data_IF_437540315954
#
_entry.id   IF_437540315954
#
_cell.length_a   1.000
_cell.length_b   1.000
_cell.length_c   1.000
_cell.angle_alpha   90.00
_cell.angle_beta   90.00
_cell.angle_gamma   90.00
#
_symmetry.space_group_name_H-M   'P 1'
#
loop_
_entity.id
_entity.type
_entity.pdbx_description
1 polymer ?
#
# COMPACT_ATOMS: atom_id res chain seq x y z
N UNK A 1 -18.91 -1.73 -16.68
CA UNK A 1 -17.75 -1.68 -16.07
C UNK A 1 -17.75 0.16 -16.65
N UNK A 2 -18.25 0.82 -15.91
CA UNK A 2 -17.78 2.09 -15.90
C UNK A 2 -16.86 2.68 -15.42
N UNK A 3 -15.37 2.66 -15.72
CA UNK A 3 -14.28 3.25 -15.43
C UNK A 3 -14.56 4.84 -15.54
N UNK A 4 -14.41 5.74 -14.26
CA UNK A 4 -14.58 7.60 -14.61
C UNK A 4 -13.40 7.42 -15.26
N UNK A 5 -13.57 8.64 -16.37
CA UNK A 5 -12.51 9.24 -17.15
C UNK A 5 -11.33 9.78 -15.95
N UNK A 6 -12.05 10.31 -15.38
CA UNK A 6 -10.62 10.67 -14.26
C UNK A 6 -9.58 9.41 -13.43
N UNK A 7 -9.53 8.22 -13.24
CA UNK A 7 -8.94 7.46 -13.37
C UNK A 7 -7.71 7.02 -14.72
N UNK A 8 -8.35 7.07 -16.45
CA UNK A 8 -7.36 7.09 -17.31
C UNK A 8 -6.58 8.26 -17.46
N UNK A 9 -6.42 9.33 -16.80
CA UNK A 9 -6.15 10.44 -17.54
C UNK A 9 -6.05 11.35 -16.47
N UNK A 10 -5.15 10.28 -15.33
CA UNK A 10 -4.78 11.43 -13.86
C UNK A 10 -3.46 11.53 -13.68
N UNK A 11 -2.92 12.98 -13.70
CA UNK A 11 -1.53 13.11 -13.27
C UNK A 11 -1.76 13.27 -11.64
N UNK A 12 -1.47 12.32 -11.07
CA UNK A 12 -1.12 11.82 -9.84
C UNK A 12 -0.08 10.39 -9.58
N UNK A 13 0.53 10.92 -8.76
CA UNK A 13 1.84 10.24 -7.99
C UNK A 13 0.79 9.15 -7.15
N UNK A 14 -0.37 9.47 -6.49
CA UNK A 14 -0.61 9.02 -5.09
C UNK A 14 -1.82 7.90 -5.50
N UNK A 15 -1.66 6.77 -4.93
CA UNK A 15 -2.74 5.54 -4.82
C UNK A 15 -2.10 4.64 -6.00
N UNK A 16 -3.01 3.95 -6.48
CA UNK A 16 -3.41 2.38 -7.01
C UNK A 16 -4.15 2.63 -8.35
N UNK A 17 -3.35 2.00 -9.61
CA UNK A 17 -3.96 1.54 -10.33
C UNK A 17 -4.36 0.25 -11.36
N UNK A 18 -5.26 0.30 -11.09
CA UNK A 18 -5.74 -1.76 -11.22
C UNK A 18 -5.31 -1.66 -13.44
N UNK A 19 -5.21 -2.83 -13.37
CA UNK A 19 -5.01 -3.52 -14.63
C UNK A 19 -5.59 -2.76 -16.21
N UNK A 20 -7.28 -2.67 -15.58
CA UNK A 20 -7.68 -2.19 -16.46
C UNK A 20 -7.73 -0.44 -16.29
N UNK A 21 -7.48 -0.11 -15.45
CA UNK A 21 -7.05 1.66 -15.67
C UNK A 21 -5.66 1.78 -16.45
N UNK A 22 -5.06 1.10 -16.41
CA UNK A 22 -3.58 1.00 -16.75
C UNK A 22 -3.46 1.14 -18.32
N UNK A 23 -4.26 -0.20 -18.50
CA UNK A 23 -4.38 -0.60 -20.09
C UNK A 23 -4.74 0.44 -20.94
N UNK A 24 -5.89 1.22 -20.48
CA UNK A 24 -6.78 1.94 -20.80
C UNK A 24 -5.87 3.42 -21.02
N UNK A 25 -4.89 3.62 -19.80
CA UNK A 25 -4.24 4.87 -20.18
C UNK A 25 -3.09 4.99 -20.83
N UNK A 26 -2.81 3.35 -21.45
CA UNK A 26 -1.84 3.09 -22.33
C UNK A 26 -2.47 3.41 -23.29
N UNK A 27 -3.28 2.79 -23.83
CA UNK A 27 -3.86 2.80 -25.06
C UNK A 27 -4.51 4.69 -25.66
N UNK A 28 -4.70 5.13 -24.54
CA UNK A 28 -5.32 6.79 -24.69
C UNK A 28 -4.22 7.52 -24.84
N UNK A 29 -3.02 6.84 -24.17
CA UNK A 29 -1.64 8.03 -24.80
C UNK A 29 -1.69 7.36 -26.21
N UNK A 30 -1.60 6.08 -26.28
CA UNK A 30 -1.44 5.48 -27.83
C UNK A 30 -1.99 6.67 -29.24
N UNK A 31 -3.39 6.68 -28.49
CA UNK A 31 -3.85 7.11 -29.45
C UNK A 31 -3.51 8.92 -29.35
N UNK A 32 -3.62 9.94 -28.68
CA UNK A 32 -2.89 10.81 -28.18
C UNK A 32 -1.49 11.58 -29.03
N UNK A 33 -0.81 10.42 -29.51
CA UNK A 33 0.71 10.35 -29.30
C UNK A 33 0.64 10.03 -31.26
N UNK A 34 -0.67 9.31 -31.61
CA UNK A 34 -0.86 9.12 -32.80
C UNK A 34 -1.35 10.06 -33.35
N UNK A 35 -2.53 10.90 -32.60
CA UNK A 35 -3.05 12.51 -33.48
C UNK A 35 -2.59 13.47 -33.18
N UNK A 36 -1.34 13.65 -32.20
CA UNK A 36 -1.03 14.64 -32.57
C UNK A 36 0.51 14.68 -32.94
N UNK A 37 1.41 13.66 -33.11
CA UNK A 37 1.79 12.97 -34.40
C UNK A 37 2.02 13.34 -36.01
N UNK A 38 0.30 13.12 -35.85
CA UNK A 38 -0.11 13.19 -37.46
C UNK A 38 -0.51 15.24 -37.52
N UNK A 39 -0.49 15.89 -36.49
CA UNK A 39 -1.24 16.94 -36.96
C UNK A 39 0.09 17.72 -36.63
N UNK A 40 0.85 17.29 -35.87
CA UNK A 40 2.63 17.97 -35.71
C UNK A 40 3.49 17.78 -36.96
N UNK A 41 2.89 16.93 -37.48
CA UNK A 41 4.09 16.87 -38.79
C UNK A 41 3.48 17.40 -40.69
N UNK A 42 1.78 17.44 -39.84
CA UNK A 42 0.81 18.22 -41.14
C UNK A 42 1.87 19.71 -41.01
N UNK A 43 1.90 20.16 -39.70
CA UNK A 43 2.45 21.41 -39.26
C UNK A 43 3.60 21.99 -39.41
N UNK A 44 5.05 20.36 -39.55
CA UNK A 44 6.24 20.68 -40.12
C UNK A 44 6.18 21.11 -41.31
N UNK A 45 5.28 20.32 -42.56
CA UNK A 45 5.40 21.08 -44.16
C UNK A 45 4.93 22.69 -44.29
N UNK A 46 4.23 23.07 -43.28
CA UNK A 46 3.62 24.61 -43.30
C UNK A 46 4.89 25.59 -42.48
N UNK A 47 5.61 24.95 -41.96
CA UNK A 47 6.89 25.88 -41.41
C UNK A 47 7.92 26.68 -42.49
N UNK A 48 8.08 27.93 -43.04
CA UNK A 48 8.62 28.49 -43.83
C UNK A 48 10.04 28.82 -43.54
N UNK A 49 10.61 27.92 -42.45
CA UNK A 49 11.90 28.17 -41.87
C UNK A 49 11.95 29.15 -40.57
N UNK A 50 13.19 29.34 -39.78
CA UNK A 50 13.58 30.48 -38.96
C UNK A 50 12.92 30.67 -37.73
N UNK A 51 11.99 31.21 -37.48
CA UNK A 51 11.02 31.74 -36.12
C UNK A 51 10.38 30.59 -36.07
N UNK A 52 9.55 30.16 -36.79
CA UNK A 52 8.41 29.68 -37.19
C UNK A 52 8.79 28.16 -36.73
N UNK A 53 9.89 28.11 -37.62
CA UNK A 53 10.68 25.97 -37.05
C UNK A 53 10.66 26.05 -35.87
N UNK A 54 11.66 27.23 -34.99
CA UNK A 54 11.60 27.02 -33.62
C UNK A 54 10.32 26.87 -32.69
N UNK A 55 9.42 27.36 -32.81
CA UNK A 55 8.29 27.55 -32.44
C UNK A 55 7.52 26.29 -32.48
N UNK A 56 7.70 25.41 -33.70
CA UNK A 56 7.35 24.00 -33.54
C UNK A 56 7.96 23.21 -32.95
N UNK A 57 9.41 23.56 -32.99
CA UNK A 57 10.25 22.30 -32.33
C UNK A 57 9.84 22.64 -30.48
N UNK A 58 9.91 23.77 -29.89
CA UNK A 58 8.92 23.61 -28.64
C UNK A 58 7.78 23.38 -28.78
N UNK A 59 6.69 23.25 -29.71
CA UNK A 59 5.85 22.61 -29.12
C UNK A 59 5.59 21.29 -29.83
N UNK A 60 6.35 20.37 -30.12
CA UNK A 60 6.58 19.28 -30.07
C UNK A 60 7.50 18.71 -29.24
N UNK A 61 8.68 19.16 -28.41
CA UNK A 61 9.04 19.25 -27.49
C UNK A 61 7.67 19.16 -25.87
N UNK A 62 7.15 19.76 -25.96
CA UNK A 62 6.12 20.43 -25.23
C UNK A 62 4.87 19.07 -25.46
N UNK A 63 4.58 19.15 -26.35
CA UNK A 63 4.01 17.48 -26.61
C UNK A 63 4.39 16.31 -26.15
N UNK A 64 5.79 16.07 -26.10
CA UNK A 64 6.22 14.61 -25.72
C UNK A 64 6.20 14.92 -24.17
N UNK A 65 6.58 15.99 -23.57
CA UNK A 65 7.04 16.36 -22.28
C UNK A 65 5.30 15.74 -21.49
N UNK A 66 4.56 16.40 -22.41
CA UNK A 66 2.93 16.17 -21.64
C UNK A 66 2.25 14.85 -21.72
N UNK A 67 2.97 14.03 -23.12
CA UNK A 67 2.40 12.43 -22.73
C UNK A 67 3.50 11.87 -21.97
N UNK A 68 4.94 12.20 -21.73
CA UNK A 68 5.52 11.24 -20.82
C UNK A 68 5.53 11.70 -19.50
N UNK A 69 4.89 12.52 -18.61
CA UNK A 69 4.16 13.03 -17.13
C UNK A 69 3.10 12.25 -16.98
N UNK A 70 2.18 11.97 -18.05
CA UNK A 70 1.05 10.85 -18.37
C UNK A 70 1.37 9.67 -17.99
N UNK A 71 2.61 9.03 -18.40
CA UNK A 71 3.09 7.31 -18.75
C UNK A 71 3.87 7.28 -17.65
N UNK A 72 4.49 8.29 -17.08
CA UNK A 72 5.10 8.04 -15.69
C UNK A 72 4.12 8.09 -14.29
N UNK A 73 3.43 9.00 -14.68
CA UNK A 73 1.62 8.88 -13.51
C UNK A 73 1.11 6.86 -13.64
N UNK A 74 0.91 6.97 -14.60
CA UNK A 74 0.38 5.47 -14.70
C UNK A 74 1.43 4.36 -14.70
N UNK A 75 2.40 4.79 -14.86
CA UNK A 75 3.42 3.42 -14.43
C UNK A 75 3.47 3.56 -13.14
N UNK A 76 4.07 4.27 -12.48
CA UNK A 76 4.25 4.96 -10.97
C UNK A 76 3.16 4.34 -10.02
N UNK A 77 1.62 4.50 -10.45
CA UNK A 77 0.07 4.15 -9.96
C UNK A 77 0.19 2.78 -10.08
N UNK A 78 1.14 2.08 -11.28
CA UNK A 78 1.16 0.36 -11.33
C UNK A 78 2.20 -0.57 -10.47
N UNK A 79 2.92 0.22 -10.58
CA UNK A 79 4.22 -0.08 -9.52
C UNK A 79 3.98 -0.10 -7.96
N UNK A 80 2.95 0.83 -7.76
CA UNK A 80 2.18 1.06 -6.04
C UNK A 80 1.38 -0.04 -6.21
N UNK A 81 0.86 -0.30 -6.95
CA UNK A 81 -0.23 -1.47 -7.04
C UNK A 81 0.15 -2.87 -6.75
N UNK A 82 1.62 -3.24 -7.43
CA UNK A 82 2.16 -4.37 -7.17
C UNK A 82 3.62 -4.13 -5.59
N UNK A 83 3.22 -2.92 -4.92
CA UNK A 83 3.91 -2.61 -4.25
C UNK A 83 5.10 -2.57 -4.25
N UNK A 84 5.55 -1.85 -5.09
CA UNK A 84 7.05 -1.59 -5.79
C UNK A 84 7.35 -0.21 -5.82
N UNK A 85 8.48 0.66 -5.36
CA UNK A 85 8.60 2.48 -4.93
C UNK A 85 8.64 2.77 -6.59
N UNK A 86 7.94 4.06 -6.24
CA UNK A 86 8.14 5.12 -7.95
C UNK A 86 9.56 4.95 -8.26
N UNK A 87 10.46 4.65 -7.95
CA UNK A 87 11.79 4.97 -8.00
C UNK A 87 12.09 3.85 -9.33
N UNK A 88 11.28 3.07 -8.90
CA UNK A 88 11.35 1.71 -10.19
C UNK A 88 11.10 2.33 -11.98
N UNK A 89 10.27 3.06 -11.81
CA UNK A 89 10.12 3.82 -13.13
C UNK A 89 11.45 4.04 -13.76
N UNK A 90 12.03 4.43 -13.33
CA UNK A 90 13.59 4.85 -14.15
C UNK A 90 13.67 4.40 -15.03
N UNK A 91 13.56 2.39 -15.09
CA UNK A 91 13.37 1.68 -16.15
C UNK A 91 12.74 2.54 -17.52
N UNK A 92 11.98 3.60 -17.50
CA UNK A 92 11.25 3.95 -18.88
C UNK A 92 11.91 5.15 -19.60
N UNK A 93 13.29 5.49 -18.79
CA UNK A 93 14.37 6.13 -20.11
C UNK A 93 15.15 5.23 -21.00
N UNK A 94 15.27 4.03 -20.53
CA UNK A 94 15.89 3.19 -21.31
C UNK A 94 15.17 2.39 -22.67
N UNK A 95 15.33 3.33 -23.61
CA UNK A 95 15.06 2.73 -25.21
C UNK A 95 15.03 1.00 -25.39
N UNK A 96 13.99 0.67 -25.80
CA UNK A 96 13.91 -0.91 -26.37
C UNK A 96 13.13 -1.33 -24.92
N UNK A 97 13.67 -1.31 -23.75
CA UNK A 97 13.87 -2.05 -22.45
C UNK A 97 11.97 -1.29 -21.88
N UNK A 98 11.56 -0.33 -21.69
CA UNK A 98 10.77 -0.03 -21.62
C UNK A 98 9.43 -0.26 -21.93
N UNK A 99 9.68 -0.36 -23.64
CA UNK A 99 8.24 -1.09 -23.89
C UNK A 99 8.15 -2.56 -23.29
N UNK A 100 9.39 -3.14 -23.11
CA UNK A 100 8.96 -4.95 -22.17
C UNK A 100 8.44 -4.59 -21.18
N UNK A 101 8.77 -3.55 -20.20
CA UNK A 101 8.70 -3.95 -18.64
C UNK A 101 7.36 -3.06 -18.86
N UNK A 102 7.00 -2.15 -19.79
CA UNK A 102 5.30 -1.83 -19.73
C UNK A 102 4.16 -2.90 -19.84
N UNK A 103 4.74 -3.65 -20.95
CA UNK A 103 4.06 -5.05 -20.99
C UNK A 103 3.96 -5.96 -20.12
N UNK A 104 4.81 -6.09 -19.32
CA UNK A 104 5.14 -7.14 -18.32
C UNK A 104 4.37 -6.67 -16.88
N UNK A 105 4.00 -5.32 -16.63
CA UNK A 105 3.51 -4.99 -15.66
C UNK A 105 2.22 -4.96 -16.07
N UNK A 106 2.16 -4.21 -16.96
CA UNK A 106 0.27 -4.83 -17.55
C UNK A 106 -0.43 -6.17 -17.29
N UNK A 107 0.47 -7.10 -17.30
CA UNK A 107 0.38 -8.50 -17.21
C UNK A 107 0.54 -8.87 -15.61
N UNK A 108 1.01 -8.63 -14.86
CA UNK A 108 1.37 -8.63 -13.89
C UNK A 108 0.20 -8.63 -12.60
N UNK A 109 -0.42 -9.50 -11.90
CA UNK A 109 -1.45 -8.88 -11.00
C UNK A 109 -0.79 -7.94 -9.82
N UNK A 110 -1.91 -7.13 -9.78
CA UNK A 110 -1.82 -6.48 -8.36
C UNK A 110 -2.06 -7.10 -7.10
N UNK A 111 -1.47 -6.49 -5.93
CA UNK A 111 -1.88 -7.03 -4.61
C UNK A 111 -3.54 -6.70 -4.03
N UNK A 112 -4.11 -8.16 -3.63
CA UNK A 112 -5.57 -7.59 -3.15
C UNK A 112 -5.18 -7.45 -1.56
N UNK A 113 -5.98 -5.95 -1.40
CA UNK A 113 -6.34 -5.74 -0.13
C UNK A 113 -5.09 -4.71 0.30
N UNK A 114 -5.48 -3.99 1.48
CA UNK A 114 -4.71 -2.74 1.79
C UNK A 114 -3.04 -2.65 1.47
N UNK A 115 -2.68 -2.14 0.50
CA UNK A 115 -1.01 -1.66 0.75
C UNK A 115 -0.69 -0.23 1.16
N UNK A 116 0.47 -0.30 1.56
CA UNK A 116 1.39 1.12 1.70
C UNK A 116 0.78 2.40 1.29
N UNK A 117 0.14 2.18 -0.36
CA UNK A 117 -0.28 3.20 -0.92
C UNK A 117 -1.99 3.29 -1.27
N UNK A 118 -2.15 2.70 -0.30
CA UNK A 118 -3.84 2.67 -0.27
C UNK A 118 -4.86 1.54 -0.67
N UNK A 119 -5.76 1.25 -0.42
CA UNK A 119 -6.58 0.55 -0.53
C UNK A 119 -6.43 -0.06 -1.93
N UNK A 120 -7.19 -1.67 -2.22
CA UNK A 120 -7.14 -1.88 -3.88
C UNK A 120 -8.15 -1.37 -4.29
N UNK A 121 -7.73 -0.63 -5.52
CA UNK A 121 -8.52 0.44 -6.40
C UNK A 121 -9.86 -0.82 -7.10
N UNK A 122 -9.87 -2.50 -6.89
CA UNK A 122 -11.33 -3.29 -8.04
C UNK A 122 -11.55 -3.08 -6.26
N UNK A 123 -11.39 -3.10 -5.32
CA UNK A 123 -12.24 -3.76 -3.71
C UNK A 123 -12.97 -1.84 -3.71
N UNK A 124 -12.26 -0.85 -3.94
CA UNK A 124 -13.00 0.34 -3.66
C UNK A 124 -14.65 0.35 -4.73
N UNK A 125 -14.27 0.25 -6.15
CA UNK A 125 -14.96 -0.31 -7.09
C UNK A 125 -15.85 -0.96 -6.42
N UNK A 126 -15.90 -2.27 -5.97
CA UNK A 126 -16.96 -3.24 -5.21
C UNK A 126 -17.61 -2.58 -4.09
N UNK A 127 -16.78 -1.97 -3.45
CA UNK A 127 -17.68 -1.59 -2.49
C UNK A 127 -18.75 0.01 -2.78
N UNK A 128 -18.51 0.63 -3.52
CA UNK A 128 -19.91 1.33 -4.73
C UNK A 128 -20.78 0.54 -4.96
N UNK A 129 -20.33 -0.44 -5.58
CA UNK A 129 -21.11 -1.71 -6.57
C UNK A 129 -21.72 -2.44 -5.06
N UNK A 130 -21.58 -2.62 -3.84
CA UNK A 130 -22.01 -3.54 -2.81
C UNK A 130 -23.14 -2.80 -2.27
N UNK A 131 -24.29 -3.48 -2.60
CA UNK A 131 -25.62 -2.93 -2.44
C UNK A 131 -25.53 -3.11 -0.52
N UNK A 132 -26.02 -2.27 0.27
CA UNK A 132 -25.81 -2.34 1.52
C UNK A 132 -26.07 -3.50 2.32
N UNK A 133 -24.67 -4.03 2.63
CA UNK A 133 -24.83 -5.42 3.36
C UNK A 133 -26.05 -5.23 4.67
N UNK A 134 -27.25 -6.14 4.11
CA UNK A 134 -27.87 -5.70 5.18
C UNK A 134 -27.30 -6.23 6.72
N UNK A 135 -27.57 -5.42 7.41
CA UNK A 135 -26.73 -6.15 9.09
C UNK A 135 -27.75 -7.36 9.25
N UNK A 136 -27.80 -8.39 8.95
CA UNK A 136 -28.67 -9.42 9.47
C UNK A 136 -28.06 -9.39 10.86
N UNK A 137 -29.01 -8.67 11.91
CA UNK A 137 -28.69 -8.23 13.54
C UNK A 137 -28.56 -10.27 13.59
N UNK A 138 -27.51 -11.17 13.93
CA UNK A 138 -27.04 -12.16 14.15
C UNK A 138 -27.74 -12.61 15.59
N UNK A 139 -29.07 -12.98 15.61
CA UNK A 139 -29.80 -13.19 16.72
C UNK A 139 -28.89 -14.23 17.64
N UNK A 140 -28.39 -13.09 18.75
CA UNK A 140 -28.13 -13.88 20.08
C UNK A 140 -28.85 -15.15 20.24
N UNK A 141 -28.82 -16.25 20.24
CA UNK A 141 -28.29 -17.50 21.33
C UNK A 141 -28.39 -19.10 20.14
N UNK A 142 -27.04 -18.94 20.23
CA UNK A 142 -26.50 -20.41 19.96
C UNK A 142 -25.15 -20.43 21.33
N UNK A 143 -25.28 -20.79 22.43
CA UNK A 143 -24.22 -21.22 23.24
C UNK A 143 -24.21 -22.48 22.71
N UNK A 144 -22.50 -22.69 22.01
CA UNK A 144 -21.40 -23.65 22.08
C UNK A 144 -20.92 -23.91 23.85
N UNK A 145 -20.97 -25.12 24.06
CA UNK A 145 -20.56 -25.21 25.60
C UNK A 145 -18.89 -25.13 25.66
N UNK A 146 -18.20 -24.60 26.41
CA UNK A 146 -16.80 -24.27 26.34
C UNK A 146 -16.78 -25.55 26.49
N UNK A 147 -15.48 -26.10 25.67
CA UNK A 147 -14.37 -27.12 25.79
C UNK A 147 -13.53 -27.28 26.53
N UNK A 148 -13.70 -27.03 27.74
CA UNK A 148 -12.29 -27.04 28.42
C UNK A 148 -11.34 -28.03 28.07
N UNK A 149 -9.94 -27.39 27.23
CA UNK A 149 -9.32 -28.29 27.22
C UNK A 149 -8.08 -28.64 28.64
N UNK A 150 -8.24 -29.14 29.29
CA UNK A 150 -7.53 -29.92 30.26
C UNK A 150 -5.96 -29.86 29.67
N UNK A 151 -4.63 -29.55 29.96
CA UNK A 151 -3.72 -29.88 30.00
C UNK A 151 -3.75 -31.28 30.57
N UNK A 152 -2.94 -32.02 29.65
CA UNK A 152 -2.19 -33.39 29.91
C UNK A 152 -0.49 -32.84 29.23
N UNK A 153 -0.03 -33.10 30.67
CA UNK A 153 1.30 -33.49 30.11
C UNK A 153 2.09 -34.58 30.06
N UNK A 154 2.58 -34.91 28.71
CA UNK A 154 2.78 -35.92 28.10
C UNK A 154 3.51 -35.12 26.99
N UNK A 155 5.13 -35.27 26.96
CA UNK A 155 5.93 -35.33 26.15
C UNK A 155 6.21 -36.04 25.02
N UNK A 156 5.98 -35.69 23.60
CA UNK A 156 6.62 -36.57 22.60
C UNK A 156 7.54 -35.37 21.36
N UNK A 157 8.68 -35.40 21.92
CA UNK A 157 10.45 -35.52 20.95
C UNK A 157 10.11 -36.00 19.99
N UNK A 158 9.80 -35.15 18.72
CA UNK A 158 10.11 -35.66 17.62
C UNK A 158 11.53 -34.84 17.15
N UNK A 159 12.09 -35.55 16.44
CA UNK A 159 13.44 -34.72 15.63
C UNK A 159 12.76 -34.80 14.41
N UNK A 160 14.41 -33.32 14.27
CA UNK A 160 13.96 -32.67 12.92
C UNK A 160 14.60 -33.50 11.61
N UNK A 161 13.63 -33.48 10.59
CA UNK A 161 14.02 -33.61 9.09
C UNK A 161 14.73 -32.18 8.30
N UNK A 162 15.75 -32.34 7.61
CA UNK A 162 16.48 -31.83 7.14
C UNK A 162 16.13 -30.71 5.84
N UNK A 163 15.72 -29.61 6.23
CA UNK A 163 15.40 -28.64 4.95
C UNK A 163 15.45 -27.09 5.59
N UNK A 164 16.08 -26.69 6.17
CA UNK A 164 16.04 -25.03 6.91
C UNK A 164 16.78 -24.10 5.95
N UNK A 165 15.85 -23.74 5.54
CA UNK A 165 16.06 -22.13 5.09
C UNK A 165 14.81 -21.27 5.09
N UNK A 166 14.26 -21.06 6.38
CA UNK A 166 12.94 -20.07 6.24
C UNK A 166 12.32 -19.86 7.40
N UNK A 167 13.32 -19.46 8.69
CA UNK A 167 13.18 -19.88 10.06
C UNK A 167 11.77 -19.25 10.31
N UNK A 168 10.83 -20.12 10.94
CA UNK A 168 10.07 -20.03 11.68
C UNK A 168 10.59 -19.06 12.97
N UNK A 169 10.78 -18.00 12.92
CA UNK A 169 11.38 -16.98 13.97
C UNK A 169 9.87 -15.96 14.44
N UNK A 170 8.77 -16.59 14.18
CA UNK A 170 7.79 -15.71 13.74
C UNK A 170 6.58 -15.48 14.64
N UNK A 171 6.41 -16.62 15.77
CA UNK A 171 5.39 -16.87 16.84
C UNK A 171 5.65 -16.83 18.19
N UNK A 172 7.19 -17.20 18.85
CA UNK A 172 7.79 -17.15 20.04
C UNK A 172 8.35 -15.79 20.05
N UNK A 173 8.17 -14.90 19.42
CA UNK A 173 8.38 -13.33 19.61
C UNK A 173 7.61 -12.54 20.20
N UNK A 174 6.36 -12.72 20.49
CA UNK A 174 5.30 -12.07 20.20
C UNK A 174 4.53 -12.58 21.54
N UNK A 175 4.70 -13.67 22.19
CA UNK A 175 3.97 -13.64 23.40
C UNK A 175 4.29 -12.90 24.68
N UNK A 176 5.96 -13.18 24.79
CA UNK A 176 6.58 -12.63 25.80
C UNK A 176 6.48 -11.23 25.78
N UNK A 177 6.14 -10.72 24.85
CA UNK A 177 6.61 -9.25 24.59
C UNK A 177 5.29 -8.54 23.99
N UNK A 178 4.21 -9.06 24.02
CA UNK A 178 2.68 -8.90 24.48
C UNK A 178 2.35 -8.99 25.80
N UNK A 179 2.72 -10.05 26.37
CA UNK A 179 2.51 -10.12 28.13
C UNK A 179 3.36 -9.46 29.10
N UNK A 180 4.59 -8.36 28.42
CA UNK A 180 5.49 -7.85 28.97
C UNK A 180 4.78 -6.27 29.08
N UNK A 181 4.04 -5.95 27.76
CA UNK A 181 3.77 -4.66 27.67
C UNK A 181 1.99 -4.74 27.95
N UNK A 182 1.59 -6.07 28.42
CA UNK A 182 0.42 -5.70 29.30
C UNK A 182 0.67 -5.62 30.73
N UNK A 183 1.76 -6.05 31.18
CA UNK A 183 1.82 -5.58 32.62
C UNK A 183 2.44 -4.15 32.94
N UNK A 184 3.10 -4.07 32.22
CA UNK A 184 3.59 -2.25 32.00
C UNK A 184 2.11 -1.63 31.94
N UNK A 185 1.08 -2.06 31.12
CA UNK A 185 0.25 -0.83 31.61
C UNK A 185 -0.87 -1.21 32.56
N UNK A 186 -0.61 -2.18 32.34
CA UNK A 186 -1.95 -2.74 34.29
C UNK A 186 -1.26 -1.70 35.50
N UNK A 187 0.21 -2.13 35.33
CA UNK A 187 1.02 -1.34 36.82
C UNK A 187 1.13 -0.33 36.33
N UNK A 188 0.76 0.73 35.32
CA UNK A 188 0.79 2.22 34.89
C UNK A 188 -0.39 2.88 34.92
N UNK A 189 -1.48 1.74 35.19
CA UNK A 189 -3.19 1.95 35.62
C UNK A 189 -3.23 2.12 36.78
N UNK A 190 -2.79 0.84 37.77
CA UNK A 190 -2.78 0.91 38.57
C UNK A 190 -1.97 1.96 39.93
N UNK A 191 -0.64 2.68 39.22
CA UNK A 191 -0.46 4.19 39.79
C UNK A 191 -0.95 5.34 39.30
N UNK A 192 -1.90 5.54 38.36
CA UNK A 192 -2.46 6.15 37.78
C UNK A 192 -3.86 6.05 38.60
N UNK A 193 -4.98 5.28 39.12
CA UNK A 193 -5.73 4.89 40.07
C UNK A 193 -5.63 5.53 41.34
N UNK A 194 -4.16 5.15 41.51
CA UNK A 194 -3.65 5.93 43.29
C UNK A 194 -3.53 7.02 43.53
N UNK A 195 -2.98 7.67 42.37
CA UNK A 195 -2.46 9.08 42.29
C UNK A 195 -3.07 9.74 40.81
N UNK A 196 -3.78 10.57 40.85
CA UNK A 196 -4.58 11.03 39.16
C UNK A 196 -3.59 12.03 38.71
N UNK A 197 -2.89 13.02 39.94
CA UNK A 197 -1.68 14.15 39.94
C UNK A 197 -0.71 13.68 38.90
N UNK A 198 -0.21 12.34 39.01
CA UNK A 198 1.20 11.83 38.51
C UNK A 198 1.19 11.01 37.37
N UNK A 199 -0.58 11.13 36.43
CA UNK A 199 -0.58 10.29 35.33
C UNK A 199 -0.03 10.75 34.29
N UNK A 200 0.21 12.12 33.97
CA UNK A 200 0.84 12.53 33.04
C UNK A 200 2.55 11.96 33.17
N UNK A 201 3.20 12.11 34.22
CA UNK A 201 4.78 11.62 34.55
C UNK A 201 4.50 10.16 34.01
N UNK A 202 3.43 9.21 34.80
CA UNK A 202 3.24 7.89 33.84
C UNK A 202 3.22 7.53 33.03
N UNK A 203 2.64 8.09 32.42
CA UNK A 203 2.30 7.88 30.55
C UNK A 203 3.29 8.14 29.95
N UNK A 204 3.84 8.96 30.13
CA UNK A 204 5.40 9.49 30.05
C UNK A 204 6.38 8.33 29.32
N UNK A 205 6.16 7.91 31.30
CA UNK A 205 7.68 6.50 31.44
C UNK A 205 7.67 5.21 30.35
N UNK A 206 5.53 5.06 30.87
CA UNK A 206 5.23 3.65 30.01
C UNK A 206 5.77 3.94 28.54
N UNK A 207 5.58 5.67 27.76
CA UNK A 207 5.48 5.53 26.45
C UNK A 207 7.15 5.65 25.69
N UNK A 208 7.92 6.26 26.65
CA UNK A 208 9.46 5.98 26.47
C UNK A 208 9.85 4.51 26.64
N UNK A 209 9.09 3.34 27.35
CA UNK A 209 9.30 2.05 27.68
C UNK A 209 8.96 1.02 26.50
N UNK A 210 7.65 2.00 25.56
CA UNK A 210 7.40 1.34 24.81
C UNK A 210 8.37 1.63 22.91
N UNK A 211 8.76 2.89 23.19
CA UNK A 211 9.54 2.94 22.43
C UNK A 211 11.37 2.40 22.36
N UNK A 212 11.70 2.37 23.86
CA UNK A 212 12.78 1.37 23.54
C UNK A 212 12.51 -0.13 23.20
N UNK A 213 11.85 -0.35 23.39
CA UNK A 213 11.12 -1.94 22.99
C UNK A 213 10.95 -1.90 21.32
N UNK A 214 10.63 -0.92 20.63
CA UNK A 214 9.93 -0.97 19.78
C UNK A 214 11.80 -0.89 18.75
N UNK A 215 12.52 0.32 19.28
CA UNK A 215 13.68 0.23 18.78
C UNK A 215 14.74 -1.34 18.76
N UNK A 216 14.70 -1.55 19.81
CA UNK A 216 15.18 -2.45 20.33
C UNK A 216 14.76 -4.33 19.40
N UNK A 217 13.71 -3.98 18.62
CA UNK A 217 13.14 -4.74 17.66
C UNK A 217 12.62 -5.81 18.22
N UNK A 218 11.67 -5.63 20.08
CA UNK A 218 11.10 -6.52 20.83
C UNK A 218 9.24 -6.46 20.43
N UNK A 219 9.17 -5.37 19.66
CA UNK A 219 8.05 -4.64 19.90
C UNK A 219 7.69 -4.68 18.08
N UNK A 220 6.79 -5.12 17.48
CA UNK A 220 6.41 -5.11 15.78
C UNK A 220 5.84 -3.76 16.26
N UNK A 221 5.38 -3.04 14.89
CA UNK A 221 5.24 -1.79 14.39
C UNK A 221 3.84 -1.66 14.80
N UNK A 222 2.51 -2.79 14.79
CA UNK A 222 1.11 -2.70 14.96
C UNK A 222 1.40 -3.01 16.44
N UNK A 223 1.72 -3.68 16.74
CA UNK A 223 1.53 -3.94 18.15
C UNK A 223 2.18 -2.59 19.18
N UNK A 224 3.51 -2.12 18.62
CA UNK A 224 3.36 -0.70 19.69
C UNK A 224 2.10 -0.08 18.90
N UNK A 225 1.47 0.22 17.86
CA UNK A 225 0.64 1.46 17.74
C UNK A 225 -0.62 1.17 18.69
N UNK A 226 -1.09 -0.34 18.86
CA UNK A 226 -2.18 -0.70 19.89
C UNK A 226 -1.64 -0.20 20.65
N UNK A 227 -1.06 -0.41 21.49
CA UNK A 227 -0.59 -0.04 22.85
C UNK A 227 0.00 1.07 23.76
N UNK A 228 -0.03 1.93 22.53
CA UNK A 228 0.23 3.50 22.93
C UNK A 228 -1.31 3.82 22.78
N UNK A 229 -2.15 3.33 21.90
CA UNK A 229 -3.58 3.60 21.89
C UNK A 229 -4.52 3.26 23.12
N UNK A 230 -3.78 2.36 23.42
CA UNK A 230 -4.83 2.10 25.05
C UNK A 230 -3.86 2.63 26.07
N UNK A 231 -2.64 3.48 26.34
CA UNK A 231 -2.05 3.80 27.10
C UNK A 231 -2.45 5.37 27.16
N UNK A 232 -2.67 6.06 26.36
CA UNK A 232 -3.53 7.35 25.85
C UNK A 232 -4.88 7.21 26.39
N UNK A 233 -5.57 5.86 26.62
CA UNK A 233 -7.07 5.48 27.06
C UNK A 233 -7.23 5.32 28.39
N UNK A 234 -6.11 5.31 29.16
CA UNK A 234 -5.72 5.55 30.65
C UNK A 234 -6.12 7.01 31.50
#
# INVERSE_FOLDING_TARGET
MSVAVNEILSLSFKGRASRGAYWRTLAALAVLAAAGGLALDSLSGLAGGGAAQKGLDLLIWGWLLFLAAFLVSAVVRRLHDISYGAVAAVFLIVPGLQIIVLVILGLMPGKKGLNRFGPDPLAVMTVRDAAPVRRTERSDTVRCPAREVRETLEGEVVEPGPDLEGTIIRERMSAEAEDWASDLIAGAKARIEASPESREGEVAAVRAGLVAARNEGRLTQSAFVRWVQILEGL
#
